data_IF_417297867669
#
_entry.id   IF_417297867669
#
_cell.length_a   1.000
_cell.length_b   1.000
_cell.length_c   1.000
_cell.angle_alpha   90.00
_cell.angle_beta   90.00
_cell.angle_gamma   90.00
#
_symmetry.space_group_name_H-M   'P 1'
#
loop_
_entity.id
_entity.type
_entity.pdbx_description
1 polymer ?
#
# COMPACT_ATOMS: atom_id res chain seq x y z
N UNK A 1 -10.43 -0.90 -11.91
CA UNK A 1 -10.17 -0.01 -10.92
C UNK A 1 -11.68 0.45 -9.85
N UNK A 2 -12.08 -0.12 -8.75
CA UNK A 2 -13.20 0.16 -7.88
C UNK A 2 -13.64 1.93 -7.81
N UNK A 3 -12.96 2.98 -9.32
CA UNK A 3 -13.13 3.97 -9.36
C UNK A 3 -14.58 4.65 -8.55
N UNK A 4 -15.64 4.04 -8.79
CA UNK A 4 -16.89 4.34 -8.76
C UNK A 4 -17.54 3.99 -7.51
N UNK A 5 -17.19 2.91 -6.87
CA UNK A 5 -16.85 3.06 -5.09
C UNK A 5 -16.47 4.06 -4.47
N UNK A 6 -17.21 4.65 -3.70
CA UNK A 6 -17.09 6.16 -2.95
C UNK A 6 -16.42 6.00 -1.22
N UNK A 7 -16.79 4.65 -0.88
CA UNK A 7 -16.20 3.98 0.44
C UNK A 7 -15.51 2.42 0.43
N UNK A 8 -14.78 2.90 0.15
CA UNK A 8 -13.63 1.48 -0.31
C UNK A 8 -12.46 1.52 0.68
N UNK A 9 -12.23 0.06 1.10
CA UNK A 9 -11.17 -0.48 2.08
C UNK A 9 -10.67 -1.26 1.43
N UNK A 10 -9.38 -1.16 0.96
CA UNK A 10 -8.48 -2.34 0.23
C UNK A 10 -7.20 -2.57 1.66
N UNK A 11 -7.38 -3.88 2.14
CA UNK A 11 -6.37 -3.74 3.15
C UNK A 11 -5.95 -5.58 3.18
N UNK A 12 -4.25 -5.93 3.86
CA UNK A 12 -3.53 -7.25 4.05
C UNK A 12 -2.50 -7.13 3.63
N UNK A 13 -2.06 -8.45 4.06
CA UNK A 13 -0.48 -8.86 3.61
C UNK A 13 -0.33 -8.50 1.89
N UNK A 14 -0.14 -7.66 1.57
CA UNK A 14 0.23 -6.81 0.23
C UNK A 14 2.11 -7.28 -0.51
N UNK A 15 2.89 -7.75 0.78
CA UNK A 15 3.92 -7.88 0.72
C UNK A 15 4.86 -6.75 -0.71
N UNK A 16 4.03 -5.36 -0.15
CA UNK A 16 4.52 -4.14 -0.95
C UNK A 16 5.82 -3.14 -0.28
N UNK A 17 6.81 -4.10 0.15
CA UNK A 17 7.87 -3.10 0.51
C UNK A 17 9.37 -4.40 0.13
N UNK A 18 10.09 -3.83 0.33
CA UNK A 18 11.53 -4.59 0.08
C UNK A 18 11.97 -5.23 -1.23
N UNK A 19 12.55 -6.63 -0.86
CA UNK A 19 12.54 -7.04 -1.71
C UNK A 19 11.47 -7.41 -3.15
N UNK A 20 10.32 -7.76 -2.45
CA UNK A 20 9.39 -7.86 -3.34
C UNK A 20 8.61 -6.69 -4.23
N UNK A 21 8.73 -5.34 -3.85
CA UNK A 21 8.30 -4.24 -3.95
C UNK A 21 9.40 -3.15 -4.23
N UNK A 22 10.24 -2.73 -5.30
CA UNK A 22 10.68 -1.83 -5.16
C UNK A 22 9.97 -0.34 -5.24
N UNK A 23 10.90 0.65 -5.01
CA UNK A 23 10.03 1.87 -5.01
C UNK A 23 9.65 2.23 -6.00
N UNK A 24 10.37 2.16 -7.01
CA UNK A 24 10.22 2.51 -8.62
C UNK A 24 8.87 1.35 -9.17
N UNK A 25 8.64 0.59 -8.83
CA UNK A 25 7.54 -0.50 -8.92
C UNK A 25 6.31 -0.21 -8.39
N UNK A 26 6.08 0.48 -6.58
CA UNK A 26 5.49 1.17 -6.03
C UNK A 26 5.00 2.26 -6.63
N UNK A 27 5.68 3.48 -7.02
CA UNK A 27 5.22 4.72 -7.71
C UNK A 27 4.62 4.61 -8.95
N UNK A 28 5.03 3.40 -9.79
CA UNK A 28 4.67 3.18 -10.79
C UNK A 28 2.69 2.22 -10.87
N UNK A 29 2.07 1.96 -9.82
CA UNK A 29 1.60 1.22 -9.32
C UNK A 29 -0.10 1.96 -9.29
N UNK A 30 -1.30 1.82 -10.05
CA UNK A 30 -2.47 2.74 -10.67
C UNK A 30 -3.17 3.12 -8.98
N UNK A 31 -2.78 1.99 -8.18
CA UNK A 31 -3.44 2.57 -6.66
C UNK A 31 -2.53 3.20 -5.92
N UNK A 32 -1.14 3.92 -6.53
CA UNK A 32 0.03 4.77 -5.94
C UNK A 32 -0.39 5.91 -6.82
N UNK A 33 -0.49 5.95 -7.65
CA UNK A 33 -0.46 7.29 -8.91
C UNK A 33 -2.24 7.56 -8.92
N UNK A 34 -3.30 7.01 -8.39
CA UNK A 34 -4.40 7.64 -7.97
C UNK A 34 -4.96 8.18 -7.15
N UNK A 35 -4.92 9.50 -7.15
CA UNK A 35 -4.86 10.31 -5.80
C UNK A 35 -5.96 9.87 -4.73
N UNK A 36 -7.20 9.25 -5.56
CA UNK A 36 -8.34 9.05 -4.27
C UNK A 36 -7.90 7.65 -3.92
N UNK A 37 -6.90 6.99 -3.79
CA UNK A 37 -6.83 5.87 -2.60
C UNK A 37 -5.52 6.50 -2.17
N UNK A 38 -6.16 6.80 -0.67
CA UNK A 38 -5.12 6.70 0.66
C UNK A 38 -4.47 5.74 0.95
N UNK A 39 -3.09 5.83 1.36
CA UNK A 39 -2.20 4.64 1.55
C UNK A 39 -1.97 5.05 3.02
N UNK A 40 -2.45 4.38 4.29
CA UNK A 40 -2.64 5.17 5.59
C UNK A 40 -1.33 4.03 5.90
N UNK A 41 -1.06 3.11 5.84
CA UNK A 41 -0.11 2.53 6.05
C UNK A 41 1.48 3.14 4.97
N UNK A 42 2.02 3.91 5.34
CA UNK A 42 3.07 4.45 4.84
C UNK A 42 3.93 3.66 4.46
N UNK A 43 4.99 3.91 3.79
CA UNK A 43 6.59 3.13 2.69
C UNK A 43 6.77 3.36 4.20
N UNK A 44 7.59 3.83 5.28
CA UNK A 44 8.15 3.93 6.59
C UNK A 44 7.72 3.51 7.51
N UNK A 45 6.60 2.60 7.71
CA UNK A 45 6.07 1.48 8.86
C UNK A 45 6.25 0.36 8.57
N UNK A 46 6.96 0.17 9.74
CA UNK A 46 7.07 -1.44 9.55
C UNK A 46 6.11 -1.83 10.01
N UNK A 47 5.66 -3.06 9.56
CA UNK A 47 4.73 -4.10 9.97
C UNK A 47 4.86 -5.52 10.42
N UNK A 48 6.62 -5.54 10.34
CA UNK A 48 6.44 -7.23 10.61
C UNK A 48 7.01 -7.30 12.07
N UNK A 49 6.84 -8.52 12.62
CA UNK A 49 7.37 -8.65 14.18
C UNK A 49 9.19 -9.10 13.44
N UNK A 50 10.03 -9.28 12.71
CA UNK A 50 11.11 -9.63 12.17
C UNK A 50 12.28 -8.93 12.32
N UNK A 51 13.50 -8.60 12.21
CA UNK A 51 13.99 -7.77 12.48
C UNK A 51 14.50 -7.15 11.30
N UNK A 52 14.03 -7.41 10.10
CA UNK A 52 13.89 -6.98 8.76
C UNK A 52 12.82 -6.31 8.78
N UNK A 53 12.94 -4.88 8.67
CA UNK A 53 11.69 -3.15 8.95
C UNK A 53 11.19 -3.58 7.29
N UNK A 54 10.06 -3.81 7.33
CA UNK A 54 9.29 -3.74 6.16
C UNK A 54 7.78 -3.47 6.37
N UNK A 55 7.28 -2.24 5.15
CA UNK A 55 6.38 -1.98 4.83
C UNK A 55 5.28 -3.24 4.07
N UNK A 56 5.05 -4.29 4.56
CA UNK A 56 4.23 -5.47 3.35
C UNK A 56 2.64 -5.38 3.93
N UNK A 57 2.20 -5.18 5.10
CA UNK A 57 1.00 -4.70 5.09
C UNK A 57 0.30 -3.45 4.74
N UNK A 58 -0.95 -3.36 4.18
CA UNK A 58 -1.26 -1.85 3.82
C UNK A 58 -2.63 -2.08 4.19
N UNK A 59 -3.20 -0.76 4.23
CA UNK A 59 -4.28 -0.69 4.80
C UNK A 59 -4.35 0.88 3.46
N UNK A 60 -5.78 0.74 2.53
CA UNK A 60 -5.80 1.91 1.16
C UNK A 60 -7.15 1.81 0.96
N UNK A 61 -7.88 3.34 1.53
CA UNK A 61 -8.88 3.87 1.61
C UNK A 61 -9.36 4.97 0.54
N UNK A 62 -10.49 4.73 -0.38
CA UNK A 62 -11.62 5.83 -0.83
C UNK A 62 -12.61 5.82 0.36
N UNK A 63 -12.27 7.22 0.73
CA UNK A 63 -13.20 7.94 2.07
C UNK A 63 -13.17 9.65 1.45
#
# INVERSE_FOLDING_TARGET
>A
MYARTENLVILGDMNADCSYLTKKGRDNLRLRRDSRYKWRITDDMDTTVSVQKCAYDRLVAVL
#
